data_IF_760690470490
#
_entry.id   IF_760690470490
#
_cell.length_a   1.000
_cell.length_b   1.000
_cell.length_c   1.000
_cell.angle_alpha   90.00
_cell.angle_beta   90.00
_cell.angle_gamma   90.00
#
_symmetry.space_group_name_H-M   'P 1'
#
loop_
_entity.id
_entity.type
_entity.pdbx_description
1 polymer ?
#
# COMPACT_ATOMS: atom_id res chain seq x y z
N UNK A 1 26.69 24.55 -15.85
CA UNK A 1 25.76 24.65 -14.71
C UNK A 1 25.43 23.33 -14.17
N UNK A 2 25.84 23.48 -13.09
CA UNK A 2 25.44 21.24 -11.71
C UNK A 2 23.84 21.30 -12.24
N UNK A 3 23.66 20.43 -13.00
CA UNK A 3 22.22 20.22 -13.16
C UNK A 3 21.94 19.02 -12.11
N UNK A 4 22.49 19.07 -10.99
CA UNK A 4 22.64 18.32 -9.94
C UNK A 4 22.15 18.49 -8.44
N UNK A 5 20.83 17.92 -7.90
CA UNK A 5 20.60 18.79 -6.23
C UNK A 5 20.48 17.17 -5.66
N UNK A 6 21.42 17.33 -4.22
CA UNK A 6 21.57 16.28 -3.16
C UNK A 6 20.64 16.94 -2.42
N UNK A 7 19.98 15.76 -1.73
CA UNK A 7 19.42 15.89 -0.63
C UNK A 7 19.51 15.29 0.72
N UNK A 8 19.27 15.42 1.77
CA UNK A 8 19.46 14.02 2.63
C UNK A 8 18.31 14.09 3.61
N UNK A 9 17.56 13.19 3.95
CA UNK A 9 16.88 12.47 5.20
C UNK A 9 17.10 13.32 6.12
N UNK A 10 16.53 14.31 6.50
CA UNK A 10 16.61 14.92 8.49
C UNK A 10 15.50 14.23 8.85
N UNK A 11 15.67 13.43 10.05
CA UNK A 11 14.52 12.88 10.71
C UNK A 11 13.73 11.84 9.88
N UNK A 12 12.30 11.71 10.28
CA UNK A 12 11.11 10.59 9.91
C UNK A 12 11.26 10.84 7.74
N UNK A 13 10.91 12.50 7.82
CA UNK A 13 10.04 12.80 6.80
C UNK A 13 10.62 14.24 6.05
N UNK A 14 11.40 14.58 6.37
CA UNK A 14 12.27 16.22 6.08
C UNK A 14 13.40 16.00 5.25
N UNK A 15 13.66 16.67 3.77
CA UNK A 15 14.18 16.20 3.06
C UNK A 15 14.87 17.85 2.83
N UNK A 16 16.39 17.73 3.23
CA UNK A 16 17.28 18.45 3.22
C UNK A 16 18.76 18.89 2.23
N UNK A 17 18.39 19.59 1.22
CA UNK A 17 19.29 19.83 0.07
C UNK A 17 20.96 19.95 0.72
N UNK A 18 21.98 19.21 0.42
CA UNK A 18 23.13 19.60 1.38
C UNK A 18 23.97 19.31 0.06
N UNK A 19 25.37 19.98 0.43
CA UNK A 19 26.68 19.92 -0.37
C UNK A 19 27.63 18.86 -0.09
N UNK A 20 27.27 18.49 1.43
CA UNK A 20 28.05 17.39 2.07
C UNK A 20 27.12 15.94 2.20
N UNK A 21 28.05 14.62 1.79
CA UNK A 21 27.35 13.54 2.05
C UNK A 21 28.75 12.75 2.64
N UNK A 22 28.16 11.84 4.16
CA UNK A 22 29.07 11.11 4.91
C UNK A 22 28.49 9.49 4.18
N UNK A 23 29.67 8.69 4.43
CA UNK A 23 29.37 7.64 4.27
C UNK A 23 28.25 6.18 4.71
N UNK A 24 27.89 7.17 6.16
CA UNK A 24 26.52 6.44 6.76
C UNK A 24 25.11 7.57 6.48
N UNK A 25 24.96 7.65 5.20
CA UNK A 25 23.63 8.52 5.37
C UNK A 25 23.25 7.63 3.48
N UNK A 26 21.94 8.02 3.41
CA UNK A 26 21.16 7.67 2.42
C UNK A 26 21.33 9.25 2.16
N UNK A 27 21.36 8.93 0.63
CA UNK A 27 21.72 10.79 -0.33
C UNK A 27 20.35 10.57 -1.57
N UNK A 28 19.80 11.33 -1.87
CA UNK A 28 19.20 11.42 -2.94
C UNK A 28 19.38 12.67 -3.52
N UNK A 29 20.39 12.08 -4.78
CA UNK A 29 20.75 12.94 -6.33
C UNK A 29 19.71 13.09 -6.87
N UNK A 30 19.25 13.97 -7.65
CA UNK A 30 18.58 14.60 -8.81
C UNK A 30 18.88 14.96 -9.64
N UNK A 31 18.60 13.79 -10.71
CA UNK A 31 19.64 14.99 -11.72
C UNK A 31 18.25 15.51 -13.00
N UNK A 32 18.18 16.57 -13.14
CA UNK A 32 17.51 17.49 -13.53
C UNK A 32 17.05 17.22 -15.07
N UNK A 33 18.51 16.68 -15.90
CA UNK A 33 18.40 17.08 -17.28
C UNK A 33 18.00 15.42 -17.66
N UNK A 34 17.84 14.41 -16.88
CA UNK A 34 17.92 12.87 -17.37
C UNK A 34 16.67 12.61 -16.56
N UNK A 35 16.17 13.51 -15.90
CA UNK A 35 14.76 13.52 -14.73
C UNK A 35 14.45 11.88 -13.99
N UNK A 36 16.30 11.80 -13.52
CA UNK A 36 16.27 10.24 -12.81
C UNK A 36 16.77 11.18 -11.16
N UNK A 37 15.89 9.99 -9.89
CA UNK A 37 16.73 10.50 -8.67
C UNK A 37 16.95 9.15 -8.48
N UNK A 38 18.66 9.26 -7.92
CA UNK A 38 19.59 8.09 -7.81
C UNK A 38 19.27 8.17 -6.22
N UNK A 39 18.91 7.67 -5.45
CA UNK A 39 19.17 6.71 -4.43
C UNK A 39 19.98 6.32 -3.72
N UNK A 40 21.50 6.92 -3.72
CA UNK A 40 22.41 6.51 -3.34
C UNK A 40 22.58 6.21 -1.31
N UNK A 41 22.98 4.85 -1.62
CA UNK A 41 23.28 4.46 -0.25
C UNK A 41 24.81 4.67 -0.23
N UNK A 42 25.18 4.78 1.11
CA UNK A 42 26.45 5.15 1.61
C UNK A 42 27.03 3.85 2.43
N UNK A 43 28.51 3.16 2.59
CA UNK A 43 28.84 2.12 2.74
C UNK A 43 28.46 1.50 4.07
N UNK A 44 27.90 2.31 5.31
CA UNK A 44 27.89 2.58 6.63
C UNK A 44 26.69 3.00 6.80
N UNK A 45 25.82 3.04 5.89
CA UNK A 45 24.40 2.87 5.94
C UNK A 45 23.73 2.30 6.71
N UNK A 46 22.54 2.36 7.37
CA UNK A 46 21.41 1.78 8.01
C UNK A 46 21.06 0.65 6.95
N UNK A 47 20.87 -0.87 7.05
CA UNK A 47 19.92 -1.56 6.81
C UNK A 47 18.66 -0.83 6.30
N UNK A 48 18.23 -0.46 7.28
CA UNK A 48 16.30 0.11 7.44
C UNK A 48 16.34 1.21 6.47
N UNK A 49 17.82 2.19 6.52
CA UNK A 49 17.55 3.03 5.44
C UNK A 49 17.66 2.80 4.42
N UNK A 50 18.49 2.08 3.82
CA UNK A 50 18.66 1.40 2.93
C UNK A 50 17.34 0.80 2.41
N UNK A 51 16.49 -0.19 2.94
CA UNK A 51 15.40 -0.72 2.50
C UNK A 51 14.26 0.32 2.36
N UNK A 52 14.59 1.58 2.96
CA UNK A 52 13.40 2.01 2.93
C UNK A 52 13.48 3.25 1.87
N UNK A 53 14.80 3.45 1.28
CA UNK A 53 15.56 4.25 0.26
C UNK A 53 14.74 4.51 -1.16
N UNK A 54 13.95 3.45 -1.39
CA UNK A 54 13.05 3.39 -2.66
C UNK A 54 11.41 4.07 -2.40
N UNK A 55 10.85 4.06 -0.84
CA UNK A 55 9.98 4.49 -0.65
C UNK A 55 9.93 5.90 -0.53
N UNK A 56 11.02 6.62 0.55
CA UNK A 56 11.60 7.72 0.47
C UNK A 56 11.62 8.36 -0.89
N UNK A 57 12.29 8.15 -1.98
CA UNK A 57 12.56 8.72 -3.04
C UNK A 57 11.26 9.11 -3.45
N UNK A 58 10.30 8.35 -3.70
CA UNK A 58 8.94 8.50 -3.98
C UNK A 58 8.08 9.37 -3.50
N UNK A 59 8.62 9.80 -1.90
CA UNK A 59 8.31 10.84 -0.93
C UNK A 59 8.70 12.31 -1.52
N UNK A 60 9.98 11.98 -1.61
CA UNK A 60 10.93 13.14 -2.10
C UNK A 60 10.42 13.62 -3.63
N UNK A 61 9.97 12.60 -4.46
CA UNK A 61 8.85 13.07 -6.00
C UNK A 61 7.88 13.58 -5.81
N UNK A 62 6.67 13.26 -4.92
CA UNK A 62 5.94 14.26 -4.44
C UNK A 62 6.20 15.48 -4.48
N UNK A 63 6.36 15.72 -2.47
CA UNK A 63 7.04 16.90 -2.13
C UNK A 63 7.56 17.50 -2.90
N UNK A 64 8.85 17.73 -3.31
CA UNK A 64 9.51 18.29 -5.02
C UNK A 64 9.11 18.60 -5.93
N UNK A 65 8.16 18.03 -6.84
CA UNK A 65 6.71 17.92 -7.86
C UNK A 65 7.86 17.61 -8.73
N UNK A 66 9.06 16.50 -8.75
CA UNK A 66 9.38 15.81 -9.50
C UNK A 66 8.59 14.85 -10.59
N UNK A 67 7.52 14.98 -10.69
CA UNK A 67 6.33 14.19 -11.55
C UNK A 67 7.15 13.44 -12.74
N UNK A 68 7.09 12.39 -13.00
CA UNK A 68 7.79 11.57 -14.32
C UNK A 68 9.12 10.88 -14.08
N UNK A 69 9.78 11.97 -12.97
CA UNK A 69 11.09 11.16 -12.68
C UNK A 69 11.42 9.92 -12.28
N UNK A 70 12.68 9.21 -13.26
CA UNK A 70 12.81 7.81 -12.66
C UNK A 70 13.34 7.54 -11.39
N UNK A 71 13.16 6.42 -10.76
CA UNK A 71 14.27 6.20 -9.28
C UNK A 71 15.45 4.93 -9.49
N UNK A 72 16.37 5.21 -9.37
CA UNK A 72 17.23 4.45 -9.42
C UNK A 72 18.40 4.30 -7.84
N UNK A 73 18.49 3.05 -7.82
CA UNK A 73 18.80 2.82 -6.04
C UNK A 73 20.52 2.40 -6.44
N UNK A 74 20.95 2.98 -6.17
CA UNK A 74 22.72 2.77 -6.04
C UNK A 74 23.21 2.60 -5.01
N UNK A 75 24.41 1.85 -5.06
CA UNK A 75 25.42 1.43 -3.91
C UNK A 75 26.93 2.66 -3.88
N UNK A 76 27.00 2.65 -2.61
CA UNK A 76 28.48 2.84 -2.90
C UNK A 76 29.35 2.03 -3.21
N UNK A 77 29.91 2.62 -4.25
CA UNK A 77 31.32 2.03 -5.25
C UNK A 77 30.91 1.09 -6.43
N UNK A 78 29.60 1.68 -6.85
CA UNK A 78 28.57 0.94 -7.62
C UNK A 78 27.86 1.82 -8.73
N UNK A 79 28.88 3.23 -8.22
CA UNK A 79 28.17 4.33 -9.32
C UNK A 79 28.03 4.22 -10.85
N UNK A 80 27.25 4.77 -11.83
CA UNK A 80 26.44 4.90 -12.88
C UNK A 80 28.12 5.98 -13.17
N UNK A 81 28.65 5.56 -14.84
CA UNK A 81 29.16 7.13 -14.62
C UNK A 81 28.62 8.42 -14.76
N UNK A 82 27.48 8.34 -15.00
CA UNK A 82 27.06 9.59 -15.20
C UNK A 82 26.65 10.72 -14.02
N UNK A 83 26.95 9.72 -12.80
CA UNK A 83 26.70 10.32 -11.32
C UNK A 83 27.99 10.00 -10.27
N UNK A 84 29.08 9.41 -10.85
CA UNK A 84 29.65 8.94 -9.57
C UNK A 84 30.81 10.33 -9.65
N UNK A 85 30.77 11.49 -11.01
CA UNK A 85 31.56 12.72 -10.34
C UNK A 85 31.17 13.83 -9.69
N UNK A 86 30.11 13.36 -9.58
CA UNK A 86 29.29 14.54 -8.99
C UNK A 86 29.25 14.10 -7.41
N UNK A 87 28.86 12.82 -7.36
CA UNK A 87 29.19 11.46 -5.47
C UNK A 87 30.40 11.80 -5.20
N UNK A 88 31.25 11.46 -5.70
CA UNK A 88 32.73 12.43 -5.21
C UNK A 88 33.17 13.54 -5.02
N UNK A 89 32.61 14.69 -5.62
CA UNK A 89 32.45 16.42 -5.29
C UNK A 89 31.33 16.03 -3.77
N UNK A 90 30.72 15.67 -3.98
CA UNK A 90 29.71 15.66 -2.40
C UNK A 90 30.62 14.99 -1.55
N UNK A 91 31.41 13.74 -1.44
CA UNK A 91 32.15 13.37 -0.71
C UNK A 91 33.52 14.28 0.04
N UNK A 92 33.83 14.71 -1.21
CA UNK A 92 34.67 16.26 -0.92
C UNK A 92 34.19 16.89 -0.16
N UNK A 93 32.85 17.07 -0.51
CA UNK A 93 32.19 18.35 0.49
C UNK A 93 32.47 19.73 -0.44
N UNK A 94 32.59 19.83 -1.36
CA UNK A 94 32.96 20.59 -2.91
C UNK A 94 31.37 20.89 -3.23
N UNK A 95 30.06 20.05 -3.08
CA UNK A 95 29.17 20.14 -3.89
C UNK A 95 28.73 21.94 -3.84
N UNK A 96 28.04 22.45 -4.63
CA UNK A 96 27.55 23.41 -4.94
C UNK A 96 25.89 23.60 -5.41
N UNK A 97 25.61 24.19 -4.09
CA UNK A 97 23.76 24.41 -4.15
C UNK A 97 22.90 24.88 -5.12
N UNK A 98 22.21 24.79 -6.23
CA UNK A 98 21.66 25.45 -7.04
C UNK A 98 21.38 26.93 -6.29
N UNK A 99 21.50 28.01 -6.66
CA UNK A 99 20.41 29.80 -6.25
C UNK A 99 19.74 29.11 -6.23
N UNK A 100 18.81 28.97 -7.23
CA UNK A 100 17.76 28.50 -7.70
C UNK A 100 16.51 27.73 -6.61
N UNK A 101 17.41 26.74 -5.91
CA UNK A 101 16.62 25.83 -4.41
C UNK A 101 16.76 26.95 -3.42
N UNK A 102 18.16 27.65 -2.83
CA UNK A 102 17.97 28.17 -1.75
C UNK A 102 16.42 29.61 -1.71
N UNK A 103 16.19 29.52 -2.39
CA UNK A 103 14.83 30.66 -2.53
C UNK A 103 13.78 29.81 -2.49
N UNK A 104 13.45 28.62 -2.77
CA UNK A 104 12.33 27.72 -2.28
C UNK A 104 12.29 27.34 -1.47
N UNK A 105 13.49 27.06 -0.28
CA UNK A 105 13.45 26.81 1.06
C UNK A 105 12.97 27.99 1.98
N UNK A 106 13.12 29.58 1.32
CA UNK A 106 13.37 30.12 2.06
C UNK A 106 11.65 30.78 2.04
N UNK A 107 10.70 30.59 1.12
CA UNK A 107 9.78 30.56 0.49
C UNK A 107 8.81 29.74 1.32
N UNK A 108 8.84 28.64 1.75
CA UNK A 108 8.53 27.10 2.95
C UNK A 108 8.71 27.34 4.25
N UNK A 109 9.68 27.82 4.93
CA UNK A 109 10.03 28.56 5.98
C UNK A 109 9.16 29.67 6.57
N UNK A 110 8.67 30.46 5.83
CA UNK A 110 7.93 31.37 6.15
C UNK A 110 6.09 30.96 6.14
N UNK A 111 5.97 29.78 5.53
CA UNK A 111 4.51 29.23 5.69
C UNK A 111 4.77 28.36 7.19
N UNK A 112 5.73 28.19 7.79
CA UNK A 112 5.61 27.22 8.80
C UNK A 112 5.74 27.59 10.49
N UNK A 113 5.18 28.79 10.49
CA UNK A 113 5.59 29.48 11.73
C UNK A 113 3.84 29.46 12.30
N UNK A 114 3.57 28.55 13.83
CA UNK A 114 2.79 28.22 14.49
C UNK A 114 2.30 30.04 15.38
N UNK A 115 1.16 30.24 14.69
CA UNK A 115 0.40 31.11 14.86
C UNK A 115 -0.27 30.68 16.49
N UNK A 116 0.06 30.50 18.17
CA UNK A 116 -0.33 30.03 18.53
C UNK A 116 -0.06 30.84 20.05
N UNK A 117 -1.75 31.52 20.29
CA UNK A 117 -2.09 32.26 21.68
C UNK A 117 -3.08 31.65 22.11
N UNK A 118 -2.79 31.39 23.89
CA UNK A 118 -3.79 30.58 24.22
C UNK A 118 -4.94 31.34 25.12
N UNK A 119 -6.31 31.08 24.68
CA UNK A 119 -7.14 31.97 25.71
C UNK A 119 -7.88 31.18 26.64
N UNK A 120 -7.72 32.06 27.86
CA UNK A 120 -7.71 31.00 28.75
C UNK A 120 -8.94 30.96 29.61
N UNK A 121 -9.62 29.44 30.33
CA UNK A 121 -11.11 29.07 30.26
C UNK A 121 -11.76 29.84 31.81
N UNK A 122 -13.04 29.81 31.58
CA UNK A 122 -13.70 30.39 32.66
C UNK A 122 -13.79 29.24 33.55
N UNK A 123 -14.26 29.66 35.13
CA UNK A 123 -13.92 29.25 36.14
C UNK A 123 -15.66 28.68 36.38
N UNK A 124 -15.37 27.51 37.48
CA UNK A 124 -16.56 27.11 37.88
C UNK A 124 -17.05 28.42 39.22
N UNK A 125 -18.51 28.07 39.06
CA UNK A 125 -19.17 29.02 40.36
C UNK A 125 -19.90 28.17 41.09
N UNK A 126 -19.71 27.53 42.47
CA UNK A 126 -20.12 26.71 43.32
C UNK A 126 -21.31 27.93 44.23
N UNK A 127 -22.48 27.14 43.93
CA UNK A 127 -23.14 27.22 45.38
C UNK A 127 -23.11 28.15 46.13
N UNK A 128 -24.59 28.99 46.39
CA UNK A 128 -24.95 29.29 47.69
C UNK A 128 -26.18 29.69 47.86
N UNK A 129 -27.54 29.17 48.80
CA UNK A 129 -28.62 29.68 49.24
C UNK A 129 -28.90 30.31 49.94
N UNK A 130 -29.86 30.20 51.48
CA UNK A 130 -30.54 31.66 51.02
C UNK A 130 -30.63 32.44 52.69
N UNK A 131 -30.15 33.89 52.77
CA UNK A 131 -30.86 34.62 53.74
C UNK A 131 -31.37 35.05 54.22
N UNK A 132 -32.61 34.64 55.27
CA UNK A 132 -33.40 35.46 56.04
C UNK A 132 -33.68 36.82 56.48
N UNK A 133 -34.35 37.27 56.17
CA UNK A 133 -34.49 38.68 56.47
C UNK A 133 -35.93 39.45 57.19
N UNK A 134 -36.05 39.23 58.60
CA UNK A 134 -36.99 39.57 59.59
C UNK A 134 -37.22 40.78 59.25
N UNK A 135 -38.19 41.61 59.38
CA UNK A 135 -39.00 43.14 60.14
C UNK A 135 -39.98 43.79 59.06
N UNK A 136 -40.87 44.54 59.34
CA UNK A 136 -41.34 45.18 61.01
C UNK A 136 -43.10 45.62 60.15
N UNK A 137 -44.07 45.63 61.36
CA UNK A 137 -45.12 46.25 60.87
C UNK A 137 -45.15 47.88 61.12
N UNK A 138 -45.89 48.63 60.87
CA UNK A 138 -46.46 50.03 61.29
C UNK A 138 -47.67 49.82 61.61
N UNK A 139 -47.85 50.76 62.45
CA UNK A 139 -48.88 51.54 63.49
C UNK A 139 -50.24 52.09 62.76
N UNK A 140 -51.38 51.53 63.05
CA UNK A 140 -52.35 51.75 64.39
C UNK A 140 -52.80 53.26 63.63
N UNK A 141 -54.31 53.55 63.63
CA UNK A 141 -55.02 54.46 63.85
C UNK A 141 -56.42 53.95 63.95
N UNK A 142 -56.67 54.19 65.30
CA UNK A 142 -58.29 54.43 65.74
C UNK A 142 -59.25 55.55 64.91
N UNK A 143 -60.96 54.90 64.76
CA UNK A 143 -61.68 56.14 65.65
C UNK A 143 -63.21 54.89 66.49
N UNK A 144 -63.37 55.88 67.00
CA UNK A 144 -64.54 55.82 68.61
C UNK A 144 -65.68 54.91 68.08
N UNK A 145 -65.69 54.40 69.22
CA UNK A 145 -67.32 53.70 69.47
C UNK A 145 -68.62 54.59 69.49
N UNK A 146 -69.58 54.71 69.24
CA UNK A 146 -70.91 54.87 69.45
C UNK A 146 -71.56 54.02 69.65
N UNK A 147 -71.94 54.18 71.05
CA UNK A 147 -73.20 52.79 71.97
C UNK A 147 -74.75 52.53 71.70
N UNK A 148 -74.86 52.32 70.64
CA UNK A 148 -76.07 51.36 70.55
C UNK A 148 -76.23 49.79 69.41
N UNK A 149 -76.72 48.75 70.17
CA UNK A 149 -77.04 47.80 69.63
C UNK A 149 -75.86 46.55 70.07
N UNK A 150 -75.49 46.71 71.24
CA UNK A 150 -75.15 45.04 72.09
C UNK A 150 -75.43 43.74 71.74
N UNK A 151 -77.06 43.39 71.02
CA UNK A 151 -77.44 42.30 70.66
C UNK A 151 -77.81 42.04 69.21
N UNK A 152 -77.53 42.82 68.61
CA UNK A 152 -77.02 43.33 66.87
C UNK A 152 -75.37 42.38 67.03
N UNK A 153 -74.41 43.01 67.48
CA UNK A 153 -73.12 43.18 67.10
C UNK A 153 -72.86 41.14 67.87
N UNK A 154 -73.52 40.72 68.79
CA UNK A 154 -72.62 39.50 69.04
C UNK A 154 -73.52 38.78 68.06
N UNK A 155 -74.83 38.89 67.97
CA UNK A 155 -75.69 37.66 66.10
C UNK A 155 -74.33 38.32 65.20
N UNK A 156 -74.09 39.46 64.81
CA UNK A 156 -73.28 39.06 63.59
C UNK A 156 -72.17 38.72 64.18
N UNK A 157 -71.12 38.82 64.91
CA UNK A 157 -70.25 38.16 65.73
C UNK A 157 -70.08 36.15 65.52
N UNK A 158 -71.58 36.11 66.16
CA UNK A 158 -71.43 33.97 65.87
C UNK A 158 -71.65 34.42 64.40
N UNK A 159 -71.91 34.93 63.58
CA UNK A 159 -72.44 34.89 62.38
C UNK A 159 -70.97 34.99 61.16
N UNK A 160 -70.41 35.84 61.82
CA UNK A 160 -69.04 36.19 61.56
C UNK A 160 -67.66 34.65 61.66
N UNK A 161 -67.85 34.03 63.05
CA UNK A 161 -67.33 33.72 63.38
C UNK A 161 -67.62 31.61 62.48
N UNK A 162 -69.00 31.81 62.37
CA UNK A 162 -69.62 30.35 61.50
C UNK A 162 -69.44 30.51 60.06
N UNK A 163 -69.26 31.75 59.54
CA UNK A 163 -68.45 32.19 58.48
C UNK A 163 -66.96 31.92 58.42
N UNK A 164 -66.11 31.85 59.21
CA UNK A 164 -64.90 31.62 59.28
C UNK A 164 -64.39 30.10 59.61
N UNK A 165 -65.66 29.69 60.49
CA UNK A 165 -65.32 28.23 60.20
C UNK A 165 -65.46 27.40 58.91
N UNK A 166 -66.68 27.86 57.96
CA UNK A 166 -66.88 27.22 57.03
C UNK A 166 -65.65 27.62 56.10
N UNK A 167 -65.29 29.17 56.10
CA UNK A 167 -63.57 29.04 55.13
C UNK A 167 -62.51 28.57 55.46
N UNK A 168 -62.59 27.87 56.95
CA UNK A 168 -61.23 27.24 57.18
C UNK A 168 -61.38 25.82 56.68
N UNK A 169 -62.68 25.31 56.87
CA UNK A 169 -63.17 23.64 56.24
C UNK A 169 -63.13 23.92 54.98
N UNK A 170 -63.23 25.22 54.05
CA UNK A 170 -63.00 25.02 52.50
C UNK A 170 -61.83 24.69 52.10
N UNK A 171 -61.03 25.47 53.18
CA UNK A 171 -59.62 26.18 52.70
C UNK A 171 -58.74 24.62 53.48
N UNK A 172 -59.08 23.73 54.50
CA UNK A 172 -59.10 22.41 54.39
C UNK A 172 -58.86 21.87 53.51
N UNK A 173 -60.20 21.56 52.75
CA UNK A 173 -60.80 20.73 51.65
C UNK A 173 -59.69 21.31 50.32
N UNK A 174 -59.35 22.52 49.96
CA UNK A 174 -58.86 22.82 49.34
C UNK A 174 -57.07 21.99 49.13
N UNK A 175 -56.90 22.25 50.80
CA UNK A 175 -55.21 21.84 50.76
C UNK A 175 -55.19 20.32 50.49
N UNK A 176 -55.91 19.36 51.00
CA UNK A 176 -56.12 18.09 51.50
C UNK A 176 -56.65 17.76 49.62
N UNK A 177 -56.76 18.52 48.68
CA UNK A 177 -57.14 18.11 47.59
C UNK A 177 -55.71 18.22 46.56
N UNK A 178 -55.28 19.58 46.87
CA UNK A 178 -53.94 19.56 46.29
C UNK A 178 -52.97 18.83 46.70
N UNK A 179 -52.89 18.40 47.97
CA UNK A 179 -51.73 17.46 48.64
C UNK A 179 -52.14 16.64 47.69
N UNK A 180 -53.45 15.76 47.50
CA UNK A 180 -53.76 14.48 46.69
C UNK A 180 -53.13 15.00 44.96
N UNK A 181 -53.29 15.92 44.60
CA UNK A 181 -52.96 16.15 43.03
C UNK A 181 -51.03 16.06 43.56
N UNK A 182 -50.59 16.84 44.20
CA UNK A 182 -48.96 16.61 44.40
C UNK A 182 -48.63 15.56 44.54
N UNK A 183 -49.49 14.34 45.46
CA UNK A 183 -49.25 12.77 45.56
C UNK A 183 -49.19 11.87 44.66
N UNK A 184 -50.40 12.08 43.65
CA UNK A 184 -50.62 11.51 42.16
C UNK A 184 -49.40 12.27 41.11
N UNK A 185 -49.31 13.18 41.33
CA UNK A 185 -48.24 13.77 40.10
C UNK A 185 -46.38 12.99 41.04
N UNK A 186 -46.41 13.03 41.86
CA UNK A 186 -45.23 12.19 41.97
C UNK A 186 -45.30 10.71 42.08
N UNK A 187 -46.00 10.33 42.11
CA UNK A 187 -46.50 8.58 41.53
C UNK A 187 -46.51 8.65 40.26
N UNK A 188 -46.87 9.54 39.38
CA UNK A 188 -46.71 9.43 37.90
C UNK A 188 -45.37 10.12 37.38
N UNK A 189 -44.87 10.91 38.05
CA UNK A 189 -42.95 11.13 37.69
C UNK A 189 -42.19 9.64 38.53
N UNK A 190 -42.46 9.21 39.44
CA UNK A 190 -41.85 7.74 39.51
C UNK A 190 -42.13 6.75 38.86
N UNK A 191 -43.50 6.27 38.06
CA UNK A 191 -43.70 5.09 37.17
C UNK A 191 -42.57 5.90 35.49
N UNK A 192 -42.77 7.23 35.41
CA UNK A 192 -42.12 7.64 34.03
C UNK A 192 -40.82 7.67 34.58
N UNK A 193 -39.90 7.88 35.68
CA UNK A 193 -38.80 7.48 36.45
C UNK A 193 -38.24 6.12 35.95
N UNK A 194 -39.27 5.32 36.25
CA UNK A 194 -38.97 3.56 36.25
C UNK A 194 -38.96 3.38 35.04
N UNK A 195 -40.00 3.55 34.15
CA UNK A 195 -39.98 3.44 32.72
C UNK A 195 -38.68 3.77 32.12
N UNK A 196 -37.87 4.79 31.99
CA UNK A 196 -36.93 5.72 31.36
C UNK A 196 -35.58 4.45 32.01
N UNK A 197 -35.64 3.95 33.57
CA UNK A 197 -34.33 3.22 33.91
C UNK A 197 -34.49 1.66 33.05
N UNK A 198 -35.81 1.34 32.93
CA UNK A 198 -36.23 -0.15 31.93
C UNK A 198 -35.42 0.35 30.76
N UNK A 199 -36.02 1.38 30.41
CA UNK A 199 -35.29 1.68 28.22
C UNK A 199 -34.28 1.73 28.33
N UNK A 200 -33.09 2.45 29.22
CA UNK A 200 -31.77 2.78 29.46
C UNK A 200 -30.85 1.26 29.54
N UNK A 201 -31.83 0.41 30.58
CA UNK A 201 -31.11 -1.16 30.48
C UNK A 201 -31.50 -1.95 29.23
N UNK A 202 -32.31 -1.60 28.79
CA UNK A 202 -33.01 -2.02 27.25
C UNK A 202 -31.79 -2.01 26.33
N UNK A 203 -31.70 -0.45 26.15
CA UNK A 203 -30.59 0.28 25.19
C UNK A 203 -29.41 -0.43 25.57
N UNK A 204 -28.90 -0.46 26.79
CA UNK A 204 -27.58 -1.07 27.15
C UNK A 204 -27.28 -2.45 27.00
N UNK A 205 -28.23 -3.27 27.39
CA UNK A 205 -28.39 -4.41 26.05
C UNK A 205 -28.11 -4.89 24.97
N UNK A 206 -29.12 -3.78 24.40
CA UNK A 206 -29.09 -4.14 22.61
C UNK A 206 -27.50 -3.45 22.36
N UNK A 207 -26.95 -2.16 22.61
CA UNK A 207 -25.23 -1.64 22.11
C UNK A 207 -24.24 -2.89 22.68
N UNK A 208 -24.85 -3.76 24.22
CA UNK A 208 -23.90 -4.50 23.87
C UNK A 208 -23.73 -6.12 22.98
N UNK A 209 -25.12 -6.25 23.14
CA UNK A 209 -25.28 -7.25 21.83
C UNK A 209 -24.66 -6.92 20.42
N UNK A 210 -24.87 -5.45 20.03
CA UNK A 210 -24.28 -4.99 18.82
C UNK A 210 -22.45 -5.05 18.84
N UNK A 211 -22.40 -5.03 20.33
CA UNK A 211 -20.69 -4.97 20.65
C UNK A 211 -20.23 -6.09 19.74
N UNK A 212 -20.88 -7.07 20.31
CA UNK A 212 -20.41 -8.88 20.51
C UNK A 212 -20.64 -9.39 18.97
N UNK A 213 -21.60 -8.74 18.38
CA UNK A 213 -21.96 -8.88 16.85
C UNK A 213 -20.64 -8.31 16.00
N UNK A 214 -20.57 -7.12 15.93
CA UNK A 214 -19.26 -7.01 15.74
C UNK A 214 -17.99 -7.17 15.98
N UNK A 215 -17.59 -7.99 16.96
CA UNK A 215 -16.18 -8.12 17.58
C UNK A 215 -16.34 -9.81 16.94
N UNK A 216 -17.49 -10.03 16.69
CA UNK A 216 -17.43 -11.82 16.34
C UNK A 216 -17.74 -11.44 14.52
N UNK A 217 -17.94 -10.60 13.67
CA UNK A 217 -17.85 -9.95 12.40
C UNK A 217 -16.71 -9.94 12.40
N UNK A 218 -15.41 -8.88 12.93
CA UNK A 218 -14.07 -8.78 12.92
C UNK A 218 -13.28 -10.05 13.21
N UNK A 219 -13.63 -10.87 13.80
CA UNK A 219 -13.05 -11.96 14.13
C UNK A 219 -13.26 -13.29 13.02
N UNK A 220 -14.48 -12.70 11.87
CA UNK A 220 -14.55 -13.70 10.92
C UNK A 220 -13.48 -13.10 9.73
N UNK A 221 -13.47 -11.73 9.81
CA UNK A 221 -12.62 -11.01 8.64
C UNK A 221 -11.11 -11.56 8.68
N UNK A 222 -11.11 -10.96 10.31
CA UNK A 222 -9.57 -12.58 10.42
C UNK A 222 -9.01 -13.20 10.13
N UNK A 223 -10.11 -14.30 10.51
CA UNK A 223 -10.51 -15.63 9.82
C UNK A 223 -10.39 -15.35 8.18
N UNK A 224 -10.74 -14.97 7.50
CA UNK A 224 -10.98 -14.74 5.99
C UNK A 224 -9.13 -14.32 5.69
N UNK A 225 -8.57 -13.20 6.34
CA UNK A 225 -7.27 -12.77 6.02
C UNK A 225 -6.15 -13.72 6.26
N UNK A 226 -6.49 -15.02 7.14
CA UNK A 226 -5.05 -15.75 7.87
C UNK A 226 -5.21 -16.94 6.94
N UNK A 227 -6.95 -16.93 6.06
CA UNK A 227 -7.10 -18.03 5.04
C UNK A 227 -6.84 -17.56 3.66
N UNK A 228 -6.83 -16.20 2.97
CA UNK A 228 -5.77 -15.72 2.07
C UNK A 228 -4.73 -15.65 1.92
N UNK A 229 -3.98 -15.77 3.27
CA UNK A 229 -2.18 -15.64 3.42
C UNK A 229 -1.67 -16.95 3.27
N UNK A 230 -3.00 -17.94 3.78
CA UNK A 230 -2.64 -19.49 3.57
C UNK A 230 -2.04 -19.58 2.31
N UNK A 231 -3.26 -19.38 1.24
CA UNK A 231 -3.64 -19.45 0.24
C UNK A 231 -2.92 -19.07 -0.92
N UNK A 232 -2.44 -17.96 -0.62
CA UNK A 232 -1.17 -16.87 -1.30
C UNK A 232 0.11 -17.44 -0.91
N UNK A 233 0.52 -17.96 0.14
CA UNK A 233 1.65 -18.75 0.41
C UNK A 233 1.82 -20.16 -0.32
N UNK A 234 0.37 -21.16 -0.24
CA UNK A 234 0.72 -22.29 -0.81
C UNK A 234 0.49 -22.05 -2.61
N UNK A 235 0.44 -21.15 -2.97
CA UNK A 235 0.08 -20.41 -4.74
C UNK A 235 1.46 -20.19 -4.82
N UNK A 236 2.18 -19.41 -3.84
CA UNK A 236 3.90 -18.62 -3.73
C UNK A 236 4.71 -20.59 -3.91
N UNK A 237 4.59 -21.21 -2.95
CA UNK A 237 5.23 -22.55 -2.71
C UNK A 237 5.42 -23.22 -3.93
N UNK A 238 4.37 -23.44 -4.70
CA UNK A 238 3.57 -24.33 -5.91
C UNK A 238 4.63 -23.37 -7.10
N UNK A 239 4.49 -22.22 -7.65
CA UNK A 239 4.87 -21.42 -8.40
C UNK A 239 6.13 -21.31 -8.21
N UNK A 240 7.01 -21.81 -6.83
CA UNK A 240 8.73 -22.10 -6.80
C UNK A 240 9.07 -23.25 -6.77
N UNK A 241 8.30 -24.01 -6.73
CA UNK A 241 8.25 -25.73 -6.47
C UNK A 241 8.64 -25.88 -8.40
N UNK A 242 7.47 -25.87 -8.91
CA UNK A 242 7.18 -25.58 -10.81
C UNK A 242 8.34 -25.14 -11.39
N UNK A 243 9.15 -23.69 -10.94
CA UNK A 243 10.10 -22.84 -11.46
C UNK A 243 11.24 -23.98 -11.25
N UNK A 244 11.66 -24.19 -10.03
CA UNK A 244 12.47 -25.25 -9.50
C UNK A 244 13.24 -26.46 -10.79
N UNK A 245 11.35 -27.24 -10.72
CA UNK A 245 11.62 -28.14 -11.89
C UNK A 245 11.68 -27.46 -13.03
N UNK A 246 11.32 -26.44 -13.60
CA UNK A 246 11.89 -26.36 -14.95
C UNK A 246 13.37 -25.90 -14.88
N UNK A 247 13.72 -25.54 -14.36
CA UNK A 247 15.36 -25.18 -13.93
C UNK A 247 15.70 -26.41 -14.22
N UNK A 248 15.73 -27.34 -13.41
CA UNK A 248 16.44 -28.13 -13.48
C UNK A 248 16.21 -29.33 -14.87
N UNK A 249 14.91 -29.12 -15.55
CA UNK A 249 15.02 -29.90 -16.99
C UNK A 249 15.77 -29.09 -17.71
N UNK A 250 15.86 -27.65 -17.68
CA UNK A 250 16.67 -27.15 -18.63
C UNK A 250 18.16 -27.03 -18.16
N UNK A 251 18.55 -27.48 -17.00
CA UNK A 251 19.92 -27.76 -16.89
C UNK A 251 20.83 -28.96 -17.38
N UNK A 252 19.46 -30.03 -16.96
CA UNK A 252 19.82 -31.34 -17.61
C UNK A 252 19.78 -31.14 -19.19
N UNK A 253 18.28 -30.68 -19.90
CA UNK A 253 18.61 -30.75 -21.55
C UNK A 253 20.40 -29.68 -21.90
N UNK A 254 20.36 -28.55 -21.26
CA UNK A 254 21.87 -28.24 -21.70
C UNK A 254 22.96 -29.28 -21.22
N UNK A 255 23.07 -30.02 -20.08
CA UNK A 255 24.19 -30.85 -19.79
C UNK A 255 24.18 -31.75 -21.56
N UNK A 256 23.07 -32.54 -21.71
CA UNK A 256 23.27 -33.25 -22.50
C UNK A 256 23.54 -33.05 -23.84
N UNK A 257 22.83 -31.42 -24.19
CA UNK A 257 23.83 -30.86 -25.23
C UNK A 257 25.21 -30.23 -25.30
N UNK A 258 25.90 -29.85 -24.23
CA UNK A 258 26.98 -29.78 -24.01
C UNK A 258 27.93 -31.36 -24.46
N UNK A 259 27.08 -32.52 -23.74
CA UNK A 259 27.61 -33.46 -23.38
C UNK A 259 27.81 -34.15 -25.33
N UNK A 260 27.12 -33.97 -25.78
CA UNK A 260 26.86 -34.26 -27.48
C UNK A 260 27.60 -33.41 -28.24
N UNK A 261 27.13 -31.74 -28.37
CA UNK A 261 28.73 -30.64 -28.72
C UNK A 261 30.26 -31.05 -28.45
N UNK A 262 30.46 -31.84 -26.95
CA UNK A 262 31.83 -32.41 -27.01
C UNK A 262 32.23 -33.86 -27.50
N UNK A 263 31.08 -34.58 -27.62
CA UNK A 263 31.09 -35.67 -28.75
C UNK A 263 31.88 -35.36 -29.62
N UNK A 264 30.63 -34.80 -30.63
CA UNK A 264 31.49 -34.02 -31.96
C UNK A 264 32.10 -33.51 -31.84
N UNK A 265 33.03 -32.36 -31.45
CA UNK A 265 34.18 -31.99 -30.83
C UNK A 265 35.00 -33.36 -31.23
N UNK A 266 34.99 -34.35 -30.63
CA UNK A 266 36.25 -35.02 -30.14
C UNK A 266 36.04 -36.07 -31.91
N UNK A 267 34.79 -36.12 -32.34
CA UNK A 267 34.99 -36.45 -33.57
C UNK A 267 35.47 -35.99 -34.75
N UNK A 268 34.98 -34.59 -34.65
CA UNK A 268 35.89 -33.44 -35.51
C UNK A 268 37.16 -33.64 -35.24
N UNK A 269 38.06 -33.52 -33.77
CA UNK A 269 39.21 -33.47 -33.58
C UNK A 269 39.91 -34.98 -34.21
N UNK A 270 39.59 -35.60 -33.71
CA UNK A 270 40.17 -37.12 -34.41
C UNK A 270 40.19 -37.96 -36.21
N UNK A 271 39.30 -36.74 -36.51
CA UNK A 271 38.95 -36.47 -37.74
C UNK A 271 40.39 -35.97 -38.75
N UNK A 272 40.50 -34.84 -37.93
CA UNK A 272 41.05 -33.44 -38.33
C UNK A 272 43.09 -34.41 -38.30
N UNK A 273 43.13 -35.05 -36.74
CA UNK A 273 44.26 -35.94 -36.98
C UNK A 273 44.27 -36.94 -38.16
N UNK A 274 43.62 -37.83 -38.43
CA UNK A 274 43.69 -38.59 -39.24
C UNK A 274 44.05 -38.05 -40.45
N UNK A 275 43.29 -36.68 -40.91
CA UNK A 275 44.13 -36.25 -41.85
C UNK A 275 45.44 -35.65 -42.07
N UNK A 276 46.02 -34.81 -41.26
CA UNK A 276 46.94 -34.46 -40.61
C UNK A 276 48.26 -35.66 -40.75
N UNK A 277 48.07 -37.08 -40.52
CA UNK A 277 48.65 -38.09 -40.48
C UNK A 277 48.84 -38.68 -41.87
N UNK A 278 47.59 -38.70 -42.60
CA UNK A 278 47.77 -38.51 -44.22
C UNK A 278 48.34 -37.81 -44.92
N UNK A 279 48.45 -36.06 -44.54
CA UNK A 279 49.71 -35.42 -44.99
C UNK A 279 50.89 -35.41 -44.67
N UNK A 280 51.28 -35.46 -43.51
CA UNK A 280 52.77 -36.02 -43.01
C UNK A 280 52.83 -37.59 -44.08
N UNK A 281 52.20 -38.31 -44.23
CA UNK A 281 52.36 -39.47 -45.05
C UNK A 281 52.76 -39.20 -46.61
N UNK A 282 51.97 -38.42 -47.08
CA UNK A 282 52.08 -37.70 -48.44
C UNK A 282 53.35 -36.95 -48.58
N UNK A 283 53.88 -36.07 -47.64
CA UNK A 283 54.30 -35.59 -48.08
C UNK A 283 55.80 -36.08 -47.83
N UNK A 284 55.61 -37.05 -47.05
CA UNK A 284 57.09 -38.42 -46.92
C UNK A 284 57.27 -38.97 -48.19
N UNK A 285 56.36 -39.38 -48.84
CA UNK A 285 56.41 -39.55 -49.94
C UNK A 285 56.65 -38.95 -51.34
N UNK A 286 56.66 -37.61 -50.90
CA UNK A 286 56.77 -36.40 -52.15
C UNK A 286 58.52 -36.12 -51.98
N UNK A 287 58.83 -36.46 -50.47
CA UNK A 287 60.01 -35.83 -50.11
C UNK A 287 60.91 -37.03 -50.69
N UNK A 288 60.40 -38.28 -50.51
CA UNK A 288 61.15 -39.26 -51.24
C UNK A 288 61.69 -39.36 -52.33
N UNK A 289 60.33 -39.05 -53.48
CA UNK A 289 60.77 -39.26 -54.97
C UNK A 289 61.29 -37.92 -55.03
N UNK A 290 61.14 -36.70 -54.16
CA UNK A 290 62.23 -35.85 -54.55
C UNK A 290 63.75 -35.74 -54.58
N UNK A 291 64.06 -36.64 -53.20
CA UNK A 291 65.80 -37.16 -53.12
C UNK A 291 65.59 -38.13 -54.19
N UNK A 292 65.21 -38.89 -54.98
CA UNK A 292 65.41 -39.84 -55.61
C UNK A 292 65.55 -39.26 -57.05
N UNK A 293 64.83 -38.27 -57.45
CA UNK A 293 64.59 -37.89 -58.27
C UNK A 293 66.15 -36.34 -58.98
N UNK A 294 66.55 -36.37 -57.51
CA UNK A 294 67.75 -35.39 -57.50
C UNK A 294 68.63 -36.77 -57.60
N UNK A 295 68.79 -37.71 -57.15
CA UNK A 295 70.22 -38.77 -57.62
C UNK A 295 69.91 -39.07 -58.80
N UNK A 296 69.09 -39.20 -59.45
CA UNK A 296 68.74 -39.63 -60.73
C UNK A 296 69.42 -38.11 -62.08
N UNK A 297 68.99 -36.58 -60.63
CA UNK A 297 69.84 -35.88 -61.86
C UNK A 297 71.02 -35.37 -61.81
N UNK A 298 71.60 -35.97 -60.57
CA UNK A 298 72.90 -36.51 -60.66
C UNK A 298 74.06 -36.94 -61.36
N UNK A 299 73.27 -37.56 -62.02
CA UNK A 299 73.81 -38.95 -62.74
C UNK A 299 73.58 -39.06 -64.29
N UNK A 300 72.05 -38.04 -64.77
CA UNK A 300 71.77 -37.44 -66.09
C UNK A 300 72.20 -36.22 -66.70
N UNK A 301 72.72 -36.18 -67.94
CA UNK A 301 73.21 -35.44 -69.14
C UNK A 301 72.49 -33.64 -68.74
N UNK A 302 73.09 -32.47 -68.97
CA UNK A 302 72.43 -31.44 -69.05
C UNK A 302 70.58 -31.50 -69.72
N UNK A 303 70.53 -32.01 -70.31
CA UNK A 303 69.66 -32.19 -71.21
C UNK A 303 68.16 -32.91 -70.80
N UNK A 304 68.55 -33.97 -69.31
CA UNK A 304 67.90 -34.62 -68.54
C UNK A 304 67.43 -33.75 -67.88
N UNK A 305 68.28 -33.07 -67.17
CA UNK A 305 68.46 -32.34 -65.88
C UNK A 305 67.28 -30.96 -66.05
N UNK A 306 67.38 -30.38 -67.40
CA UNK A 306 66.19 -29.77 -67.76
C UNK A 306 64.78 -30.27 -67.93
N UNK A 307 64.90 -31.40 -67.89
CA UNK A 307 63.53 -32.51 -68.16
C UNK A 307 62.69 -32.71 -66.51
N UNK A 308 63.91 -33.25 -65.71
CA UNK A 308 63.03 -33.14 -64.83
C UNK A 308 62.79 -32.13 -63.84
N UNK A 309 63.67 -30.77 -63.88
CA UNK A 309 63.34 -29.85 -63.63
C UNK A 309 61.91 -29.20 -63.52
N UNK A 310 61.51 -29.25 -65.21
CA UNK A 310 60.35 -29.14 -65.80
C UNK A 310 59.39 -30.16 -65.01
N UNK A 311 59.55 -31.62 -64.56
CA UNK A 311 58.40 -32.20 -63.96
C UNK A 311 58.42 -32.07 -63.03
N UNK A 312 59.54 -31.94 -61.64
CA UNK A 312 59.15 -30.93 -60.51
C UNK A 312 58.19 -29.76 -60.18
N UNK A 313 58.70 -29.02 -61.09
CA UNK A 313 57.83 -27.88 -61.35
C UNK A 313 56.38 -27.82 -61.57
N UNK A 314 56.16 -29.02 -62.55
CA UNK A 314 54.89 -29.24 -62.79
C UNK A 314 53.97 -30.05 -61.52
N UNK A 315 54.98 -30.96 -61.04
CA UNK A 315 54.27 -31.80 -59.73
C UNK A 315 53.86 -30.79 -58.64
N UNK A 316 54.78 -29.76 -58.38
CA UNK A 316 54.42 -29.17 -57.61
C UNK A 316 53.58 -28.02 -57.70
N UNK A 317 52.80 -27.50 -59.11
CA UNK A 317 51.83 -27.40 -59.13
C UNK A 317 50.40 -27.44 -58.92
N UNK A 318 50.78 -28.95 -59.26
CA UNK A 318 49.44 -30.01 -58.69
C UNK A 318 48.84 -29.93 -57.75
N UNK A 319 50.25 -30.30 -56.66
CA UNK A 319 49.77 -30.27 -55.23
C UNK A 319 49.47 -29.05 -54.75
N UNK A 320 49.72 -27.81 -55.05
CA UNK A 320 49.81 -26.39 -54.69
C UNK A 320 48.09 -26.05 -55.15
N UNK A 321 47.37 -26.55 -56.35
CA UNK A 321 46.26 -26.54 -56.69
C UNK A 321 45.61 -27.43 -55.84
N UNK A 322 45.46 -28.25 -55.51
CA UNK A 322 44.94 -29.64 -54.72
C UNK A 322 44.81 -28.99 -53.15
N UNK A 323 45.78 -28.47 -52.58
CA UNK A 323 46.01 -27.70 -51.52
C UNK A 323 45.04 -26.84 -51.20
N UNK A 324 45.28 -25.62 -52.69
CA UNK A 324 43.86 -24.77 -52.05
C UNK A 324 43.10 -25.22 -52.16
N UNK A 325 42.38 -26.35 -53.33
CA UNK A 325 40.90 -27.05 -53.47
C UNK A 325 40.48 -27.83 -51.97
N UNK A 326 41.31 -28.06 -51.39
CA UNK A 326 41.12 -28.51 -49.93
C UNK A 326 41.08 -27.77 -49.10
N UNK A 327 41.93 -26.26 -48.84
CA UNK A 327 41.06 -25.21 -47.89
C UNK A 327 39.96 -24.78 -48.34
N UNK A 328 39.66 -24.51 -49.63
CA UNK A 328 38.36 -24.03 -50.12
C UNK A 328 37.19 -25.23 -49.52
N UNK A 329 37.05 -26.24 -49.68
CA UNK A 329 35.95 -27.22 -49.34
C UNK A 329 36.18 -27.60 -47.27
N UNK A 330 37.80 -26.59 -46.98
CA UNK A 330 37.11 -26.43 -45.33
C UNK A 330 36.43 -25.33 -45.22
N UNK A 331 36.89 -24.45 -45.79
CA UNK A 331 35.86 -22.97 -45.68
C UNK A 331 34.63 -22.92 -45.93
N UNK A 332 34.18 -23.94 -46.70
CA UNK A 332 33.00 -24.22 -46.74
C UNK A 332 32.16 -24.65 -45.93
N UNK A 333 32.84 -25.74 -45.46
CA UNK A 333 32.36 -26.58 -44.01
C UNK A 333 31.91 -25.84 -43.02
N UNK A 334 33.13 -25.03 -42.64
CA UNK A 334 32.92 -24.01 -41.63
C UNK A 334 31.71 -23.00 -42.19
N UNK A 335 31.47 -22.26 -42.98
CA UNK A 335 30.43 -21.93 -43.02
C UNK A 335 29.31 -22.26 -43.38
N UNK A 336 29.39 -23.23 -43.84
CA UNK A 336 27.90 -24.60 -43.57
C UNK A 336 27.83 -24.79 -42.01
N UNK A 337 28.52 -25.33 -41.38
CA UNK A 337 28.17 -25.16 -39.90
C UNK A 337 28.04 -23.97 -38.99
N UNK A 338 28.28 -22.66 -39.18
CA UNK A 338 28.20 -21.22 -38.99
C UNK A 338 26.43 -21.32 -38.89
N UNK A 339 26.54 -21.16 -40.61
CA UNK A 339 24.70 -21.07 -40.72
C UNK A 339 23.93 -21.69 -39.98
N UNK A 340 24.35 -23.33 -40.15
CA UNK A 340 23.59 -24.13 -38.97
C UNK A 340 23.31 -23.95 -38.08
N UNK A 341 24.55 -23.43 -37.31
CA UNK A 341 24.19 -23.05 -35.46
C UNK A 341 23.81 -21.45 -35.67
N UNK A 342 23.81 -20.81 -36.39
CA UNK A 342 22.76 -19.76 -36.71
C UNK A 342 21.19 -19.92 -36.62
N UNK A 343 20.74 -20.75 -37.55
CA UNK A 343 19.25 -21.04 -37.76
C UNK A 343 19.12 -21.89 -36.34
N UNK A 344 20.14 -22.46 -35.94
CA UNK A 344 19.69 -23.15 -34.44
C UNK A 344 19.31 -22.29 -33.26
N UNK A 345 19.66 -21.15 -33.41
CA UNK A 345 19.95 -20.41 -32.25
C UNK A 345 18.40 -19.49 -32.49
N UNK A 346 18.20 -19.17 -33.67
CA UNK A 346 17.11 -18.46 -34.48
C UNK A 346 15.77 -19.24 -34.05
N UNK A 347 16.02 -21.05 -33.85
CA UNK A 347 14.95 -21.91 -33.70
C UNK A 347 14.21 -21.73 -32.49
N UNK A 348 15.62 -21.55 -31.28
CA UNK A 348 15.79 -21.72 -29.76
C UNK A 348 15.04 -20.45 -29.41
N UNK A 349 15.38 -19.22 -30.09
CA UNK A 349 14.94 -17.78 -29.85
C UNK A 349 13.34 -17.71 -29.91
N UNK A 350 13.19 -17.96 -31.16
CA UNK A 350 11.41 -18.19 -31.43
C UNK A 350 10.40 -19.36 -30.35
N UNK A 351 10.96 -20.46 -29.84
CA UNK A 351 10.52 -21.42 -29.01
C UNK A 351 10.66 -20.57 -27.67
N UNK A 352 11.35 -19.96 -27.36
CA UNK A 352 11.74 -18.77 -26.18
C UNK A 352 10.42 -17.70 -26.32
N UNK A 353 10.28 -17.06 -27.11
CA UNK A 353 9.94 -16.26 -27.73
C UNK A 353 8.08 -16.79 -27.63
N UNK A 354 7.80 -17.64 -27.88
CA UNK A 354 6.31 -18.15 -27.89
C UNK A 354 6.17 -18.47 -26.20
N UNK A 355 7.20 -19.23 -25.70
CA UNK A 355 6.88 -19.65 -24.26
C UNK A 355 6.36 -18.60 -23.65
N UNK A 356 7.09 -17.27 -23.58
CA UNK A 356 6.78 -16.42 -23.19
C UNK A 356 5.74 -15.68 -23.49
N UNK A 357 5.36 -15.69 -24.16
CA UNK A 357 3.75 -15.03 -25.03
C UNK A 357 3.51 -16.02 -24.52
N UNK A 358 2.86 -17.73 -24.26
CA UNK A 358 2.40 -18.41 -23.64
C UNK A 358 1.92 -18.21 -22.26
N UNK A 359 2.68 -17.93 -21.22
CA UNK A 359 3.01 -17.81 -19.64
C UNK A 359 2.13 -16.29 -19.47
N UNK A 360 2.58 -15.43 -20.45
CA UNK A 360 2.12 -13.96 -20.11
C UNK A 360 0.62 -14.28 -20.46
N UNK A 361 0.17 -14.60 -21.39
CA UNK A 361 -1.29 -15.02 -22.15
C UNK A 361 -2.53 -16.04 -20.52
N UNK A 362 -1.15 -16.65 -20.20
CA UNK A 362 -2.35 -17.63 -18.97
C UNK A 362 -2.07 -15.94 -17.71
N UNK A 363 -0.96 -15.51 -17.76
CA UNK A 363 -0.94 -14.71 -16.23
C UNK A 363 -1.87 -13.91 -16.50
N UNK A 364 -2.17 -13.14 -17.81
CA UNK A 364 -3.10 -12.22 -17.88
C UNK A 364 -4.88 -12.63 -17.45
N UNK A 365 -5.01 -13.81 -18.18
CA UNK A 365 -6.36 -14.29 -18.13
C UNK A 365 -6.48 -14.78 -16.83
N UNK A 366 -5.79 -15.46 -15.82
CA UNK A 366 -5.90 -15.70 -14.18
C UNK A 366 -6.36 -14.19 -13.71
N UNK A 367 -5.35 -13.08 -13.75
CA UNK A 367 -5.56 -11.69 -13.29
C UNK A 367 -6.70 -11.08 -13.81
N UNK A 368 -7.30 -11.56 -15.08
CA UNK A 368 -9.04 -11.01 -15.21
C UNK A 368 -9.60 -11.40 -14.90
N UNK A 369 -9.64 -13.06 -14.76
CA UNK A 369 -10.39 -13.96 -13.88
C UNK A 369 -10.97 -13.60 -12.10
N UNK A 370 -9.38 -13.01 -11.73
CA UNK A 370 -9.52 -13.19 -9.85
C UNK A 370 -10.31 -11.70 -9.90
N UNK A 371 -9.80 -10.66 -11.29
CA UNK A 371 -10.47 -8.84 -10.72
C UNK A 371 -12.20 -9.06 -11.19
N UNK A 372 -12.28 -10.17 -11.57
CA UNK A 372 -13.95 -10.70 -11.84
C UNK A 372 -14.22 -10.95 -10.22
N UNK A 373 -14.09 -12.20 -9.64
CA UNK A 373 -14.65 -12.49 -9.04
C UNK A 373 -14.73 -11.48 -7.35
N UNK A 374 -13.40 -10.74 -7.64
CA UNK A 374 -13.50 -9.59 -6.90
C UNK A 374 -14.85 -8.96 -6.74
N UNK A 375 -14.70 -8.47 -8.17
CA UNK A 375 -15.65 -7.25 -8.48
C UNK A 375 -17.04 -7.95 -7.95
N UNK A 376 -17.29 -9.42 -8.21
CA UNK A 376 -18.58 -9.96 -7.98
C UNK A 376 -18.70 -9.79 -6.73
N UNK A 377 -17.59 -10.53 -5.46
CA UNK A 377 -17.75 -9.85 -3.67
C UNK A 377 -18.21 -9.21 -3.45
N UNK A 378 -17.74 -7.70 -4.36
CA UNK A 378 -17.50 -6.39 -3.86
C UNK A 378 -19.37 -6.05 -4.03
N UNK A 379 -19.72 -6.53 -5.53
CA UNK A 379 -21.26 -6.17 -5.74
C UNK A 379 -22.27 -7.06 -4.39
N UNK A 380 -21.57 -7.91 -3.85
CA UNK A 380 -22.54 -9.10 -3.61
C UNK A 380 -22.89 -8.03 -1.37
N UNK A 381 -21.15 -7.82 -0.96
CA UNK A 381 -21.24 -6.89 -0.06
C UNK A 381 -21.94 -5.99 -0.17
N UNK A 382 -21.89 -5.17 -0.89
CA UNK A 382 -22.81 -3.49 -1.50
C UNK A 382 -24.71 -4.19 -1.42
N UNK A 383 -24.73 -4.92 -1.85
CA UNK A 383 -26.14 -5.34 -1.93
C UNK A 383 -26.54 -5.95 -0.55
N UNK A 384 -25.65 -6.81 0.67
CA UNK A 384 -25.98 -7.33 1.86
C UNK A 384 -26.09 -5.86 2.46
N UNK A 385 -25.03 -4.80 2.43
CA UNK A 385 -25.38 -3.54 3.63
C UNK A 385 -26.50 -2.87 2.41
N UNK A 386 -26.72 -2.59 1.64
CA UNK A 386 -27.96 -2.15 1.35
C UNK A 386 -28.95 -2.77 2.09
N UNK A 387 -29.42 -4.19 2.25
CA UNK A 387 -30.37 -4.65 2.44
C UNK A 387 -30.21 -4.42 4.15
N UNK A 388 -29.17 -5.05 4.85
CA UNK A 388 -29.16 -4.19 6.16
C UNK A 388 -29.55 -2.82 6.67
N UNK A 389 -28.76 -1.46 5.77
CA UNK A 389 -29.58 -0.43 6.01
C UNK A 389 -31.11 -0.08 5.77
N UNK A 390 -31.42 -0.98 4.77
CA UNK A 390 -33.17 -0.97 4.78
C UNK A 390 -33.82 -1.51 6.08
N UNK A 391 -33.16 -2.69 6.06
CA UNK A 391 -33.98 -3.25 7.54
C UNK A 391 -34.01 -2.80 8.46
N UNK A 392 -32.67 -1.81 8.84
CA UNK A 392 -32.69 -0.79 9.60
C UNK A 392 -33.38 0.63 9.85
N UNK A 393 -33.78 0.99 8.50
CA UNK A 393 -35.25 2.12 7.81
C UNK A 393 -36.13 1.52 8.90
N UNK A 394 -36.89 0.26 8.16
CA UNK A 394 -37.76 -0.48 8.33
C UNK A 394 -38.27 -0.26 9.84
N UNK A 395 -37.09 -1.08 10.88
CA UNK A 395 -37.21 -1.22 12.36
C UNK A 395 -37.70 0.29 12.91
N UNK A 396 -36.87 1.35 12.53
CA UNK A 396 -37.02 2.59 12.92
C UNK A 396 -37.98 3.20 12.66
N UNK A 397 -38.86 3.22 11.38
CA UNK A 397 -40.04 3.17 11.17
C UNK A 397 -41.29 2.80 12.12
N UNK A 398 -41.30 1.55 12.04
CA UNK A 398 -41.94 0.86 12.99
C UNK A 398 -41.83 1.22 14.54
N UNK A 399 -40.90 1.53 15.36
CA UNK A 399 -40.68 2.23 16.29
C UNK A 399 -40.77 3.53 16.27
N UNK A 400 -40.88 4.19 15.36
CA UNK A 400 -42.04 5.38 15.67
C UNK A 400 -43.18 5.23 15.42
N UNK A 401 -43.55 4.84 14.51
CA UNK A 401 -45.09 4.36 14.60
C UNK A 401 -46.09 3.82 15.87
N UNK A 402 -44.85 2.98 16.87
CA UNK A 402 -45.31 2.37 17.94
C UNK A 402 -45.72 3.66 18.82
N UNK A 403 -44.64 4.52 18.83
CA UNK A 403 -44.76 5.78 19.97
C UNK A 403 -45.45 6.82 19.49
N UNK A 404 -45.96 6.81 17.99
CA UNK A 404 -47.40 7.59 17.86
C UNK A 404 -48.63 6.59 18.08
N UNK A 405 -48.89 5.85 18.12
CA UNK A 405 -49.83 4.71 18.64
C UNK A 405 -49.72 5.33 20.43
N UNK A 406 -48.88 4.65 21.26
CA UNK A 406 -48.81 5.02 22.36
C UNK A 406 -48.87 6.54 22.93
N UNK A 407 -48.59 7.85 22.20
CA UNK A 407 -49.41 9.11 22.34
C UNK A 407 -50.53 9.67 21.97
N UNK A 408 -51.55 8.51 20.90
CA UNK A 408 -52.59 8.78 20.72
C UNK A 408 -53.61 7.97 21.99
N UNK A 409 -52.86 7.39 22.48
CA UNK A 409 -53.63 6.36 23.12
C UNK A 409 -53.54 7.05 25.13
N UNK A 410 -52.57 7.49 24.86
CA UNK A 410 -52.38 8.91 25.57
C UNK A 410 -53.65 9.98 26.04
N UNK A 411 -53.55 10.37 24.85
CA UNK A 411 -54.29 11.41 24.44
C UNK A 411 -55.79 11.19 24.75
N UNK A 412 -56.07 10.00 24.01
CA UNK A 412 -57.67 9.51 24.53
C UNK A 412 -57.90 8.97 25.79
N UNK A 413 -57.16 8.63 26.97
CA UNK A 413 -57.11 8.69 27.72
C UNK A 413 -57.49 9.53 28.77
N UNK A 414 -56.68 10.96 28.57
CA UNK A 414 -56.70 12.44 28.78
C UNK A 414 -58.07 13.05 29.02
N UNK A 415 -58.47 13.05 27.24
CA UNK A 415 -60.07 13.24 26.98
C UNK A 415 -61.13 12.57 27.41
N UNK A 416 -61.02 11.28 28.08
CA UNK A 416 -61.62 10.15 28.95
C UNK A 416 -61.72 10.83 30.10
N UNK A 417 -61.03 11.22 30.99
CA UNK A 417 -60.53 11.88 32.47
C UNK A 417 -61.38 13.35 32.50
N UNK A 418 -60.81 14.06 31.30
CA UNK A 418 -61.67 15.35 31.57
C UNK A 418 -63.08 15.35 31.19
N UNK A 419 -63.86 14.30 30.37
CA UNK A 419 -65.27 13.98 30.38
C UNK A 419 -65.78 13.28 31.67
N UNK A 420 -64.99 12.91 32.54
CA UNK A 420 -65.36 12.26 34.00
C UNK A 420 -65.31 13.27 34.28
N UNK A 421 -64.09 13.79 34.48
CA UNK A 421 -64.34 15.38 35.39
C UNK A 421 -65.46 16.43 35.22
N UNK A 422 -66.15 16.45 34.05
CA UNK A 422 -67.31 17.32 33.44
C UNK A 422 -68.41 16.85 33.82
N UNK A 423 -68.62 15.61 34.19
CA UNK A 423 -69.64 14.92 34.70
C UNK A 423 -69.69 14.93 36.41
#
# INVERSE_FOLDING_TARGET
MTNFVAYVLSGEDDFVPTNKIEPDQVVFVVDLEKKVIYAWHGKNSSKILQYKAGTTATKLKSRMHYFGFGTEIIKEGAEPPSVAGEIAKLLAGAGEIPAGVKENIAAEAIKKAPSEAPAPRPVEATISAPTRRTMVPPAEERPRVDAVNVARAEAERRAAEAESVKRLESEAKLKEEHERKLREEAREREEVARQLKEKEVALEEKLRAEAMERHRLQKQMEQQKDKEALIKKEYEDKIAEEVEKRVQEEREKSKKLEEELNRVLKESEDAVRAKEMEIEATKSQIQALLDKEKAELAKATEVEQEQIKARIAAEQKVLEERLEEERKKRMELVEQASRAAEDQIRREEQIRAEAEASVRGELESQLKAEKSEKDKLARQLETEKARAEQEKARLAKEMEAEKARAEQEKARLAKEMEAEKAR
#
